data_IF_200097939528
#
_entry.id   IF_200097939528
#
_cell.length_a   1.000
_cell.length_b   1.000
_cell.length_c   1.000
_cell.angle_alpha   90.00
_cell.angle_beta   90.00
_cell.angle_gamma   90.00
#
_symmetry.space_group_name_H-M   'P 1'
#
loop_
_entity.id
_entity.type
_entity.pdbx_description
1 polymer ?
#
# COMPACT_ATOMS: atom_id res chain seq x y z
N UNK A 1 88.35 -5.82 23.61
CA UNK A 1 87.97 -7.26 23.23
C UNK A 1 86.85 -7.19 21.68
N UNK A 2 87.14 -8.41 21.58
CA UNK A 2 86.78 -8.49 19.89
C UNK A 2 84.71 -8.82 20.05
N UNK A 3 84.37 -8.24 19.37
CA UNK A 3 83.13 -8.92 18.90
C UNK A 3 82.28 -8.53 17.63
N UNK A 4 82.73 -9.07 16.64
CA UNK A 4 82.36 -9.41 14.87
C UNK A 4 81.26 -10.23 15.23
N UNK A 5 80.35 -9.12 14.86
CA UNK A 5 78.62 -10.06 14.56
C UNK A 5 79.50 -10.49 13.40
N UNK A 6 78.88 -11.99 13.17
CA UNK A 6 79.25 -12.66 11.89
C UNK A 6 77.47 -12.34 10.79
N UNK A 7 77.51 -11.54 10.02
CA UNK A 7 76.14 -11.62 9.39
C UNK A 7 76.05 -12.53 8.30
N UNK A 8 75.54 -13.59 8.86
CA UNK A 8 74.87 -14.80 8.14
C UNK A 8 74.16 -14.50 6.59
N UNK A 9 74.49 -14.50 5.22
CA UNK A 9 73.82 -13.77 4.43
C UNK A 9 73.26 -15.58 3.83
N UNK A 10 71.90 -14.82 3.54
CA UNK A 10 71.08 -15.78 3.64
C UNK A 10 70.64 -15.77 2.16
N UNK A 11 71.26 -17.26 1.70
CA UNK A 11 70.66 -16.65 0.14
C UNK A 11 69.37 -17.49 -0.30
N UNK A 12 68.40 -16.88 -0.90
CA UNK A 12 66.93 -17.64 -1.29
C UNK A 12 67.66 -19.18 -1.94
N UNK A 13 66.63 -20.06 -1.31
CA UNK A 13 67.10 -21.58 -1.63
C UNK A 13 66.44 -21.56 -3.21
N UNK A 14 67.34 -22.55 -3.94
CA UNK A 14 66.41 -22.73 -5.33
C UNK A 14 65.46 -23.27 -5.77
N UNK A 15 65.26 -23.96 -6.84
CA UNK A 15 63.93 -24.48 -6.67
C UNK A 15 64.21 -25.92 -6.79
N UNK A 16 65.07 -26.62 -6.86
CA UNK A 16 65.63 -27.87 -6.05
C UNK A 16 65.49 -27.97 -4.74
N UNK A 17 66.26 -26.99 -4.06
CA UNK A 17 66.12 -27.00 -2.20
C UNK A 17 64.95 -26.90 -1.56
N UNK A 18 64.17 -26.00 -2.66
CA UNK A 18 62.62 -25.79 -2.26
C UNK A 18 61.72 -26.99 -2.80
N UNK A 19 62.13 -27.64 -3.40
CA UNK A 19 61.68 -28.94 -4.01
C UNK A 19 61.89 -30.24 -2.80
N UNK A 20 63.09 -30.03 -2.85
CA UNK A 20 63.72 -31.11 -1.99
C UNK A 20 63.49 -30.91 0.11
N UNK A 21 62.95 -29.82 0.33
CA UNK A 21 62.75 -29.74 1.44
C UNK A 21 61.45 -29.89 1.37
N UNK A 22 59.97 -29.78 0.45
CA UNK A 22 58.99 -29.61 0.86
C UNK A 22 58.56 -30.74 0.11
N UNK A 23 59.56 -31.80 -0.76
CA UNK A 23 58.78 -32.85 -1.13
C UNK A 23 58.57 -34.03 -0.08
N UNK A 24 58.44 -34.33 1.08
CA UNK A 24 57.86 -34.94 2.51
C UNK A 24 56.27 -34.68 2.25
N UNK A 25 56.31 -33.09 2.80
CA UNK A 25 55.01 -32.16 2.70
C UNK A 25 53.72 -32.66 1.37
N UNK A 26 54.13 -32.93 0.45
CA UNK A 26 53.52 -32.73 -0.58
C UNK A 26 53.44 -34.37 -1.23
N UNK A 27 54.54 -35.21 -0.65
CA UNK A 27 54.17 -36.75 -1.07
C UNK A 27 53.77 -37.72 -0.13
N UNK A 28 54.06 -37.11 1.44
CA UNK A 28 53.33 -37.81 2.27
C UNK A 28 52.45 -37.09 3.38
N UNK A 29 52.46 -35.80 3.26
CA UNK A 29 50.85 -35.38 4.30
C UNK A 29 49.92 -34.75 3.70
N UNK A 30 49.89 -34.00 2.23
CA UNK A 30 49.09 -33.99 1.69
C UNK A 30 48.27 -34.62 0.56
N UNK A 31 48.66 -36.19 0.65
CA UNK A 31 47.95 -37.35 -0.44
C UNK A 31 47.10 -38.16 0.45
N UNK A 32 47.36 -37.79 1.78
CA UNK A 32 45.91 -38.84 2.41
C UNK A 32 45.14 -37.64 2.89
N UNK A 33 43.87 -38.34 2.82
CA UNK A 33 42.30 -37.74 2.22
C UNK A 33 42.75 -37.44 3.76
N UNK A 34 41.85 -36.52 4.30
CA UNK A 34 41.28 -36.31 5.50
C UNK A 34 40.18 -37.71 5.75
N UNK A 35 40.54 -37.60 7.04
CA UNK A 35 39.72 -38.89 7.59
C UNK A 35 38.47 -38.43 7.97
N UNK A 36 37.37 -39.60 7.17
CA UNK A 36 36.41 -38.99 6.60
C UNK A 36 35.20 -38.77 7.75
N UNK A 37 34.88 -37.64 8.14
CA UNK A 37 33.93 -37.10 9.48
C UNK A 37 33.02 -37.98 9.46
N UNK A 38 32.22 -38.52 8.42
CA UNK A 38 30.76 -38.71 8.01
C UNK A 38 29.91 -39.42 8.99
N UNK A 39 30.54 -39.88 10.46
CA UNK A 39 29.97 -40.25 11.84
C UNK A 39 29.76 -39.04 12.28
N UNK A 40 31.01 -37.85 12.10
CA UNK A 40 30.52 -36.92 13.04
C UNK A 40 29.48 -35.49 12.17
N UNK A 41 29.41 -35.53 10.91
CA UNK A 41 28.74 -34.95 10.32
C UNK A 41 27.07 -35.72 10.48
N UNK A 42 26.92 -36.58 10.98
CA UNK A 42 25.34 -37.44 11.13
C UNK A 42 24.99 -37.22 12.54
N UNK A 43 26.00 -37.04 13.44
CA UNK A 43 25.59 -36.68 14.26
C UNK A 43 25.59 -35.22 15.31
N UNK A 44 26.08 -34.30 13.94
CA UNK A 44 25.94 -32.75 14.81
C UNK A 44 25.12 -31.82 13.78
N UNK A 45 24.03 -32.19 13.41
CA UNK A 45 23.16 -31.58 12.24
C UNK A 45 21.83 -31.86 13.72
N UNK A 46 22.14 -31.35 14.52
CA UNK A 46 20.89 -30.69 15.76
C UNK A 46 19.84 -30.14 14.75
N UNK A 47 18.99 -30.41 14.56
CA UNK A 47 17.86 -29.62 14.00
C UNK A 47 17.54 -28.29 14.70
N UNK A 48 17.93 -27.33 15.27
CA UNK A 48 17.65 -26.13 15.90
C UNK A 48 15.96 -25.84 15.86
N UNK A 49 15.32 -25.27 16.38
CA UNK A 49 13.80 -25.09 16.16
C UNK A 49 14.08 -23.86 15.56
N UNK A 50 12.95 -23.54 14.27
CA UNK A 50 13.04 -22.64 13.66
C UNK A 50 12.56 -21.22 14.71
N UNK A 51 13.78 -20.29 14.94
CA UNK A 51 13.31 -19.04 15.80
C UNK A 51 12.30 -18.85 15.57
N UNK A 52 11.27 -18.26 16.35
CA UNK A 52 9.65 -17.33 16.07
C UNK A 52 9.82 -16.21 15.38
N UNK A 53 9.03 -15.69 14.48
CA UNK A 53 9.64 -14.46 13.78
C UNK A 53 9.60 -13.51 14.51
N UNK A 54 10.57 -12.75 14.65
CA UNK A 54 10.50 -11.13 15.51
C UNK A 54 9.15 -10.66 15.29
N UNK A 55 8.54 -10.03 16.84
CA UNK A 55 7.60 -9.36 16.66
C UNK A 55 7.91 -8.12 16.16
N UNK A 56 6.07 -7.74 15.11
CA UNK A 56 6.09 -6.63 14.14
C UNK A 56 6.64 -5.74 14.77
N UNK A 57 7.13 -4.36 14.28
CA UNK A 57 8.25 -3.32 14.99
C UNK A 57 6.78 -2.45 15.20
N UNK A 58 6.67 -2.19 16.38
CA UNK A 58 5.92 -1.14 17.14
C UNK A 58 6.21 0.36 16.56
N UNK A 59 5.24 0.92 15.93
CA UNK A 59 6.02 2.34 16.01
C UNK A 59 5.69 3.54 17.11
N UNK A 60 6.94 4.36 16.81
CA UNK A 60 6.71 5.66 17.84
C UNK A 60 5.30 6.22 18.13
N UNK A 61 5.38 7.35 19.03
CA UNK A 61 4.44 7.92 18.96
C UNK A 61 4.73 9.22 18.06
N UNK A 62 5.81 9.43 17.79
CA UNK A 62 5.83 10.63 16.60
C UNK A 62 5.76 10.10 15.63
N UNK A 63 5.87 8.49 15.05
CA UNK A 63 5.47 8.10 13.35
C UNK A 63 4.16 8.37 13.41
N UNK A 64 3.33 7.48 14.82
CA UNK A 64 1.91 7.50 14.63
C UNK A 64 1.28 9.37 14.07
N UNK A 65 1.81 9.91 14.74
CA UNK A 65 1.42 11.59 14.89
C UNK A 65 1.75 11.98 13.21
N UNK A 66 2.95 11.64 12.91
CA UNK A 66 3.69 12.24 11.35
C UNK A 66 2.28 11.20 10.11
N UNK A 67 2.09 10.19 9.85
CA UNK A 67 1.32 9.42 9.84
C UNK A 67 -0.43 10.24 10.02
N UNK A 68 -0.80 10.41 10.50
CA UNK A 68 -2.23 11.38 11.00
C UNK A 68 -2.05 12.02 10.91
N UNK A 69 -0.97 13.25 10.74
CA UNK A 69 -1.04 14.46 9.83
C UNK A 69 -1.22 14.48 8.47
N UNK A 70 0.27 13.39 7.77
CA UNK A 70 -0.32 12.68 6.58
C UNK A 70 -1.28 12.28 5.81
N UNK A 71 -2.13 11.62 6.99
CA UNK A 71 -3.73 11.38 6.37
C UNK A 71 -4.38 12.25 5.98
N UNK A 72 -4.66 13.05 7.34
CA UNK A 72 -5.22 14.53 7.08
C UNK A 72 -4.88 14.94 6.03
N UNK A 73 -3.87 15.48 5.92
CA UNK A 73 -3.57 16.30 4.31
C UNK A 73 -4.16 15.99 3.05
N UNK A 74 -3.92 14.44 3.20
CA UNK A 74 -4.58 13.61 1.80
C UNK A 74 -5.98 13.63 1.88
N UNK A 75 -6.70 13.53 3.17
CA UNK A 75 -8.04 13.58 3.38
C UNK A 75 -8.59 14.81 3.00
N UNK A 76 -7.67 16.25 3.16
CA UNK A 76 -7.74 17.63 2.96
C UNK A 76 -8.11 17.50 1.33
N UNK A 77 -6.72 17.11 0.75
CA UNK A 77 -6.72 17.68 -0.53
C UNK A 77 -8.21 16.45 -1.48
N UNK A 78 -8.57 15.19 -0.65
CA UNK A 78 -9.58 14.91 -1.27
C UNK A 78 -11.21 15.56 -1.57
N UNK A 79 -11.50 16.41 0.54
CA UNK A 79 -12.23 17.09 0.50
C UNK A 79 -12.61 18.41 -0.62
N UNK A 80 -11.33 18.71 -0.98
CA UNK A 80 -11.00 20.28 -2.07
C UNK A 80 -11.69 19.69 -3.48
N UNK A 81 -11.11 18.49 -3.75
CA UNK A 81 -11.39 17.95 -5.31
C UNK A 81 -12.90 17.62 -5.05
N UNK A 82 -13.33 17.09 -4.63
CA UNK A 82 -14.87 16.35 -4.09
C UNK A 82 -15.65 17.85 -4.65
N UNK A 83 -15.40 18.85 -3.61
CA UNK A 83 -16.28 20.22 -3.48
C UNK A 83 -16.14 20.83 -5.02
N UNK A 84 -14.76 20.86 -5.52
CA UNK A 84 -14.68 21.28 -6.53
C UNK A 84 -15.74 20.50 -7.66
N UNK A 85 -15.90 19.10 -7.76
CA UNK A 85 -16.27 18.39 -8.77
C UNK A 85 -18.02 18.72 -8.46
N UNK A 86 -18.40 18.56 -7.29
CA UNK A 86 -19.95 19.35 -7.24
C UNK A 86 -20.25 19.84 -7.23
N UNK A 87 -19.64 20.95 -7.05
CA UNK A 87 -20.00 22.67 -7.52
C UNK A 87 -20.32 22.72 -9.19
N UNK A 88 -18.99 22.32 -9.87
CA UNK A 88 -19.08 22.12 -11.18
C UNK A 88 -20.48 21.50 -11.47
N UNK A 89 -20.49 20.53 -11.18
CA UNK A 89 -22.03 19.44 -11.32
C UNK A 89 -22.98 20.33 -11.34
N UNK A 90 -23.60 21.02 -9.80
CA UNK A 90 -24.79 22.13 -9.40
C UNK A 90 -25.00 23.42 -10.16
N UNK A 91 -23.76 23.96 -10.87
CA UNK A 91 -23.59 25.13 -11.93
C UNK A 91 -24.82 24.03 -13.06
N UNK A 92 -24.28 23.39 -13.48
CA UNK A 92 -24.78 23.02 -14.54
C UNK A 92 -26.60 22.92 -14.56
N UNK A 93 -26.91 23.82 -15.47
CA UNK A 93 -28.88 23.90 -15.92
C UNK A 93 -28.85 22.36 -15.84
N UNK A 94 -28.28 21.40 -16.57
CA UNK A 94 -29.09 20.07 -16.86
C UNK A 94 -29.00 19.15 -15.56
N UNK A 95 -28.21 19.36 -14.68
CA UNK A 95 -28.25 18.55 -13.37
C UNK A 95 -29.09 19.07 -12.21
N UNK A 96 -29.88 20.95 -12.47
CA UNK A 96 -30.42 21.54 -12.06
C UNK A 96 -31.44 20.51 -10.37
N UNK A 97 -32.38 19.32 -11.33
CA UNK A 97 -33.26 19.04 -10.49
C UNK A 97 -32.77 17.81 -9.54
N UNK A 98 -31.26 17.58 -9.81
CA UNK A 98 -30.37 17.16 -8.35
C UNK A 98 -29.81 18.19 -7.68
N UNK A 99 -29.88 19.25 -7.53
CA UNK A 99 -28.80 20.56 -6.50
C UNK A 99 -29.70 19.99 -5.20
N UNK A 100 -30.96 19.90 -5.14
CA UNK A 100 -31.50 20.25 -3.85
C UNK A 100 -32.36 18.94 -3.55
N UNK A 101 -32.70 18.63 -2.49
CA UNK A 101 -33.54 17.71 -2.16
C UNK A 101 -35.39 17.58 -2.73
N UNK A 102 -36.11 16.78 -3.36
CA UNK A 102 -36.95 16.77 -3.45
C UNK A 102 -37.76 17.49 -2.63
N UNK A 103 -38.74 18.13 -3.09
CA UNK A 103 -39.70 18.89 -2.00
C UNK A 103 -40.91 18.18 -1.54
N UNK A 104 -41.18 17.26 -0.75
CA UNK A 104 -42.17 16.34 -0.19
C UNK A 104 -43.70 17.52 -0.39
N UNK A 105 -43.47 18.52 -0.38
CA UNK A 105 -44.88 19.65 -0.47
C UNK A 105 -45.54 19.15 -2.21
N UNK A 106 -44.49 18.76 -3.18
CA UNK A 106 -44.61 19.28 -4.65
C UNK A 106 -45.09 17.39 -4.31
N UNK A 107 -44.14 16.58 -4.00
CA UNK A 107 -43.57 15.06 -4.52
C UNK A 107 -44.29 14.73 -2.98
N UNK A 108 -45.80 14.23 -2.39
CA UNK A 108 -45.52 14.05 -1.10
C UNK A 108 -45.86 12.18 -0.68
N UNK A 109 -45.48 11.38 -2.09
CA UNK A 109 -45.27 10.05 -1.80
C UNK A 109 -43.75 9.97 -2.47
N UNK A 110 -42.84 11.10 -2.32
CA UNK A 110 -41.48 10.29 -2.64
C UNK A 110 -41.07 9.67 -1.77
N UNK A 111 -41.09 9.68 -0.64
CA UNK A 111 -40.65 9.12 0.50
C UNK A 111 -41.27 7.91 1.21
N UNK A 112 -42.13 7.24 0.36
CA UNK A 112 -42.78 5.81 0.23
C UNK A 112 -42.12 5.62 -0.31
N UNK A 113 -41.55 5.68 -2.17
CA UNK A 113 -40.97 4.80 -3.17
C UNK A 113 -39.68 5.02 -2.72
N UNK A 114 -39.04 6.10 -2.58
CA UNK A 114 -37.26 6.14 -2.05
C UNK A 114 -37.09 6.15 -0.66
N UNK A 115 -36.19 4.94 -0.32
CA UNK A 115 -35.86 4.91 0.86
C UNK A 115 -34.93 5.90 2.02
N UNK A 116 -33.76 5.87 0.37
CA UNK A 116 -32.96 6.82 0.89
C UNK A 116 -32.54 7.99 -0.04
N UNK A 117 -33.56 9.04 -0.16
CA UNK A 117 -33.48 10.61 -1.07
C UNK A 117 -31.51 10.73 -0.61
N UNK A 118 -31.13 11.14 -1.82
CA UNK A 118 -29.71 12.13 -2.08
C UNK A 118 -30.06 13.15 -3.05
N UNK A 119 -29.31 13.98 -2.84
CA UNK A 119 -29.04 15.15 -3.74
C UNK A 119 -27.69 15.77 -3.70
N UNK A 120 -27.11 16.90 -4.65
CA UNK A 120 -26.05 17.04 -4.37
C UNK A 120 -25.36 18.28 -3.03
N UNK A 121 -26.91 19.15 -2.67
CA UNK A 121 -26.63 19.79 -1.72
C UNK A 121 -26.38 18.75 -0.18
N UNK A 122 -26.77 17.75 -0.42
CA UNK A 122 -26.70 16.81 0.89
C UNK A 122 -24.90 16.00 0.54
N UNK A 123 -24.82 15.85 -0.40
CA UNK A 123 -23.57 15.55 -0.75
C UNK A 123 -22.23 16.72 -0.63
N UNK A 124 -22.23 18.02 -0.69
CA UNK A 124 -21.86 19.14 -0.05
C UNK A 124 -21.35 19.13 1.22
N UNK A 125 -22.72 18.98 1.88
CA UNK A 125 -22.65 18.98 3.54
C UNK A 125 -21.83 17.34 3.70
N UNK A 126 -22.19 16.39 3.50
CA UNK A 126 -21.65 15.29 3.88
C UNK A 126 -19.81 15.35 3.51
N UNK A 127 -18.94 16.10 2.70
CA UNK A 127 -17.90 16.73 1.87
C UNK A 127 -17.84 17.50 3.71
N UNK A 128 -18.62 18.22 4.40
CA UNK A 128 -17.90 19.43 4.86
C UNK A 128 -17.83 18.96 6.10
N UNK A 129 -18.44 17.53 6.59
CA UNK A 129 -18.88 16.92 7.75
C UNK A 129 -17.76 15.67 7.83
N UNK A 130 -17.09 15.19 6.67
CA UNK A 130 -16.20 14.53 6.64
C UNK A 130 -16.06 12.90 6.39
N UNK A 131 -17.28 13.30 5.97
CA UNK A 131 -18.11 11.76 5.85
C UNK A 131 -17.38 10.59 4.71
N UNK A 132 -16.95 11.24 3.92
CA UNK A 132 -16.14 10.99 2.67
C UNK A 132 -14.86 10.47 2.78
N UNK A 133 -13.98 9.17 3.34
CA UNK A 133 -12.72 8.47 3.31
C UNK A 133 -12.38 8.44 1.84
N UNK A 134 -12.90 7.96 0.80
CA UNK A 134 -12.36 7.62 -0.34
C UNK A 134 -13.16 8.44 -1.30
N UNK A 135 -12.68 8.34 -2.88
CA UNK A 135 -13.65 8.89 -4.07
C UNK A 135 -15.07 7.57 -3.86
N UNK A 136 -14.60 6.66 -3.93
CA UNK A 136 -15.60 5.37 -3.85
C UNK A 136 -16.98 5.45 -3.22
N UNK A 137 -16.93 5.99 -1.90
CA UNK A 137 -18.13 6.48 -1.14
C UNK A 137 -18.60 7.69 -1.05
N UNK A 138 -18.42 8.71 -2.27
CA UNK A 138 -18.96 9.69 -2.62
C UNK A 138 -19.36 8.91 -4.16
N UNK A 139 -18.80 8.46 -5.04
CA UNK A 139 -19.54 7.85 -6.00
C UNK A 139 -20.57 7.07 -5.86
N UNK A 140 -20.85 6.37 -4.40
CA UNK A 140 -22.04 5.40 -3.78
C UNK A 140 -22.75 6.77 -4.23
N UNK A 141 -23.19 8.07 -3.27
CA UNK A 141 -24.03 8.95 -2.93
C UNK A 141 -24.92 9.46 -4.63
N UNK A 142 -23.45 9.27 -5.53
CA UNK A 142 -24.05 9.44 -6.94
C UNK A 142 -24.78 8.04 -7.77
N UNK A 143 -24.42 7.55 -7.51
CA UNK A 143 -25.52 6.37 -7.69
C UNK A 143 -26.51 6.36 -7.42
N UNK A 144 -26.56 6.89 -5.89
CA UNK A 144 -27.71 6.90 -5.36
C UNK A 144 -28.94 7.49 -5.72
N UNK A 145 -28.16 9.00 -6.35
CA UNK A 145 -28.76 9.89 -7.15
C UNK A 145 -29.40 9.90 -8.39
N UNK A 146 -28.66 8.91 -9.37
CA UNK A 146 -29.30 7.87 -10.73
C UNK A 146 -30.24 6.98 -10.09
N UNK A 147 -29.64 6.05 -9.30
CA UNK A 147 -31.04 5.06 -8.86
C UNK A 147 -31.89 5.26 -8.21
N UNK A 148 -32.27 6.50 -7.97
CA UNK A 148 -33.56 7.03 -7.09
C UNK A 148 -34.50 7.51 -8.33
N UNK A 149 -33.90 9.25 -8.92
CA UNK A 149 -34.20 8.52 -10.18
C UNK A 149 -34.53 7.94 -11.14
N UNK A 150 -34.05 6.94 -11.46
CA UNK A 150 -34.68 5.67 -12.40
C UNK A 150 -35.70 4.84 -12.00
N UNK A 151 -35.78 4.70 -10.83
CA UNK A 151 -36.77 3.90 -9.88
C UNK A 151 -38.13 5.12 -9.86
N UNK A 152 -38.09 6.07 -9.39
CA UNK A 152 -39.09 6.80 -9.19
C UNK A 152 -39.91 7.22 -10.80
N UNK A 153 -39.21 7.78 -11.20
CA UNK A 153 -39.58 8.51 -12.36
C UNK A 153 -39.29 7.00 -13.87
N UNK A 154 -40.73 6.23 -14.26
CA UNK A 154 -40.63 5.66 -15.13
C UNK A 154 -40.57 5.93 -16.29
N UNK A 155 -40.47 5.43 -17.57
CA UNK A 155 -40.59 5.83 -18.80
C UNK A 155 -41.82 6.52 -19.48
N UNK A 156 -42.55 6.79 -19.17
CA UNK A 156 -44.19 7.22 -19.65
C UNK A 156 -44.60 8.69 -20.06
N UNK A 157 -43.85 9.31 -19.24
CA UNK A 157 -43.98 10.66 -19.61
C UNK A 157 -42.49 11.11 -20.26
N UNK A 158 -43.00 11.94 -21.25
CA UNK A 158 -41.72 12.79 -21.98
C UNK A 158 -41.05 13.85 -20.14
N UNK A 159 -41.59 14.38 -19.13
CA UNK A 159 -40.73 14.52 -18.53
C UNK A 159 -39.90 13.73 -17.54
N UNK A 160 -40.74 12.36 -17.30
CA UNK A 160 -39.91 11.61 -16.92
C UNK A 160 -38.26 10.93 -17.77
N UNK A 161 -38.72 11.14 -18.99
CA UNK A 161 -37.37 10.29 -19.73
C UNK A 161 -36.52 11.77 -19.47
N UNK A 162 -37.08 12.86 -19.67
CA UNK A 162 -35.97 13.80 -19.64
C UNK A 162 -35.19 13.66 -18.16
N UNK A 163 -35.83 13.73 -17.09
CA UNK A 163 -35.09 13.39 -15.74
C UNK A 163 -34.06 11.90 -15.38
N UNK A 164 -34.74 10.78 -16.10
CA UNK A 164 -34.01 9.76 -16.33
C UNK A 164 -32.46 9.85 -17.49
N UNK A 165 -32.97 10.31 -18.39
CA UNK A 165 -31.91 10.99 -19.28
C UNK A 165 -30.95 11.61 -18.64
N UNK A 166 -30.99 12.44 -17.83
CA UNK A 166 -30.07 13.68 -17.30
C UNK A 166 -29.44 12.83 -16.18
N UNK A 167 -29.94 11.88 -15.43
CA UNK A 167 -29.40 11.16 -14.36
C UNK A 167 -28.48 10.42 -14.55
N UNK A 168 -28.76 9.92 -15.77
CA UNK A 168 -27.81 9.06 -16.60
C UNK A 168 -26.64 9.73 -17.14
N UNK A 169 -26.67 10.87 -17.50
CA UNK A 169 -25.26 12.01 -17.74
C UNK A 169 -24.48 12.63 -16.35
N UNK A 170 -25.29 12.47 -15.56
CA UNK A 170 -24.61 12.91 -13.81
C UNK A 170 -23.05 12.37 -13.69
#
# INVERSE_FOLDING_TARGET
VDGFGEVFDVHLPSFEERRKFFESLILHQAIKPPVSKKKAVLQALEVLPVAPPPEPRQLTEREIKQLEEQEEDTLRELRIFLRNVTHRLAIDKRFRAFTKPVDLHEVPDYVTVIKQPMDLSTIISKIDLHQYLSAKDYLKDFDLICSNALEYNPDRDPGDRLIRHRACFL
#
